data_IF_597142103614
#
_entry.id   IF_597142103614
#
_cell.length_a   1.000
_cell.length_b   1.000
_cell.length_c   1.000
_cell.angle_alpha   90.00
_cell.angle_beta   90.00
_cell.angle_gamma   90.00
#
_symmetry.space_group_name_H-M   'P 1'
#
loop_
_entity.id
_entity.type
_entity.pdbx_description
1 polymer ?
#
# COMPACT_ATOMS: atom_id res chain seq x y z
N UNK A 1 -17.96 -10.26 15.23
CA UNK A 1 -17.63 -10.60 15.35
C UNK A 1 -17.61 -10.30 15.30
N UNK A 2 -17.61 -10.60 15.29
CA UNK A 2 -16.99 -10.92 15.48
C UNK A 2 -17.14 -12.04 15.09
N UNK A 3 -17.43 -12.28 14.79
CA UNK A 3 -16.78 -12.83 14.86
C UNK A 3 -16.74 -13.82 14.67
N UNK A 4 -16.79 -14.08 14.46
CA UNK A 4 -16.18 -15.08 14.76
C UNK A 4 -16.74 -15.32 13.71
N UNK A 5 -16.24 -15.43 13.90
CA UNK A 5 -16.30 -16.46 13.56
C UNK A 5 -16.10 -16.95 13.56
N UNK A 6 -16.33 -16.62 13.10
CA UNK A 6 -15.61 -17.41 12.66
C UNK A 6 -15.97 -17.62 12.63
N UNK A 7 -16.07 -17.82 12.57
CA UNK A 7 -15.76 -18.61 12.02
C UNK A 7 -15.19 -18.67 11.50
N UNK A 8 -15.25 -18.94 11.39
CA UNK A 8 -14.57 -19.47 10.85
C UNK A 8 -14.56 -19.94 10.51
N UNK A 9 -14.56 -19.87 10.17
CA UNK A 9 -14.34 -20.85 9.46
C UNK A 9 -14.07 -20.97 8.19
N UNK A 10 -14.33 -20.93 8.21
CA UNK A 10 -13.48 -21.47 7.93
C UNK A 10 -13.13 -21.40 7.29
N UNK A 11 -13.26 -21.72 6.96
CA UNK A 11 -13.04 -22.49 6.17
C UNK A 11 -12.19 -22.03 5.74
N UNK A 12 -12.59 -21.79 5.60
CA UNK A 12 -11.79 -21.83 4.83
C UNK A 12 -10.79 -21.66 4.16
N UNK A 13 -10.84 -22.37 4.15
CA UNK A 13 -10.20 -22.76 3.32
C UNK A 13 -9.18 -22.03 2.75
N UNK A 14 -8.94 -21.76 2.65
CA UNK A 14 -8.45 -21.18 1.94
C UNK A 14 -7.15 -21.09 1.57
N UNK A 15 -5.94 -20.86 2.60
CA UNK A 15 -4.99 -19.87 2.65
C UNK A 15 -4.10 -20.09 1.01
N UNK A 16 -4.05 -20.73 0.06
CA UNK A 16 -3.56 -20.78 -0.87
C UNK A 16 -3.70 -20.39 -2.03
N UNK A 17 -4.46 -19.12 -1.54
CA UNK A 17 -4.20 -18.12 -3.05
C UNK A 17 -3.58 -16.79 -2.36
N UNK A 18 -2.95 -16.52 -3.70
CA UNK A 18 -2.07 -14.79 -3.82
C UNK A 18 -2.66 -14.05 -2.52
N UNK A 19 -2.29 -13.23 -2.03
CA UNK A 19 -2.87 -12.11 -0.89
C UNK A 19 -3.36 -11.01 -1.72
N UNK A 20 -4.53 -10.80 -1.60
CA UNK A 20 -5.30 -9.24 -2.19
C UNK A 20 -5.14 -8.43 -1.35
N UNK A 21 -3.81 -7.93 -1.17
CA UNK A 21 -4.01 -6.27 -0.57
C UNK A 21 -4.43 -5.18 -0.79
N UNK A 22 -6.18 -4.96 -0.29
CA UNK A 22 -7.00 -3.90 -0.95
C UNK A 22 -6.97 -3.07 -0.01
N UNK A 23 -6.45 -1.25 -0.17
CA UNK A 23 -6.20 -0.78 0.93
C UNK A 23 -6.47 0.77 -0.16
N UNK A 24 -6.96 1.61 0.94
CA UNK A 24 -7.27 3.34 0.59
C UNK A 24 -5.93 3.76 0.75
N UNK A 25 -5.01 4.67 -0.41
CA UNK A 25 -4.11 5.19 0.00
C UNK A 25 -4.35 6.66 -0.01
N UNK A 26 -4.14 7.53 1.09
CA UNK A 26 -4.72 8.98 0.98
C UNK A 26 -3.54 9.86 0.91
N UNK A 27 -3.77 10.80 0.24
CA UNK A 27 -2.40 11.76 0.31
C UNK A 27 -2.84 13.04 0.68
N UNK A 28 -2.10 13.08 1.95
CA UNK A 28 -2.65 14.67 2.78
C UNK A 28 -1.42 15.31 3.10
N UNK A 29 -0.24 14.93 1.67
CA UNK A 29 1.04 15.86 1.82
C UNK A 29 0.36 16.83 0.69
N UNK A 30 1.79 18.18 0.45
CA UNK A 30 1.40 19.12 -0.42
C UNK A 30 1.88 18.59 -1.70
N UNK A 31 2.66 17.70 -2.08
CA UNK A 31 2.82 16.71 -3.40
C UNK A 31 1.99 16.15 -4.21
N UNK A 32 1.58 16.04 -5.13
CA UNK A 32 1.33 15.01 -6.39
C UNK A 32 2.32 13.55 -6.65
N UNK A 33 1.71 12.69 -6.63
CA UNK A 33 2.48 11.22 -6.75
C UNK A 33 2.05 10.93 -8.14
N UNK A 34 2.99 10.25 -8.68
CA UNK A 34 2.88 9.43 -10.49
C UNK A 34 3.42 8.00 -10.15
N UNK A 35 3.87 7.66 -9.54
CA UNK A 35 4.19 6.19 -8.95
C UNK A 35 3.65 5.83 -7.75
N UNK A 36 3.56 4.51 -7.72
CA UNK A 36 3.40 3.84 -6.35
C UNK A 36 3.81 2.29 -7.20
N UNK A 37 4.98 1.90 -6.40
CA UNK A 37 5.65 0.72 -6.06
C UNK A 37 5.68 -0.07 -5.39
N UNK A 38 5.08 -1.57 -4.95
CA UNK A 38 5.04 -2.25 -3.67
C UNK A 38 5.60 -3.67 -3.97
N UNK A 39 6.65 -4.16 -2.97
CA UNK A 39 7.04 -5.58 -3.15
C UNK A 39 7.52 -5.90 -1.93
N UNK A 40 7.61 -7.38 -1.67
CA UNK A 40 7.87 -7.52 -0.74
C UNK A 40 9.64 -7.27 -0.16
N UNK A 41 9.84 -7.26 0.91
CA UNK A 41 11.27 -6.90 1.45
C UNK A 41 12.47 -7.88 1.00
N UNK A 42 13.35 -7.49 0.78
CA UNK A 42 14.72 -8.13 -0.17
C UNK A 42 14.32 -8.19 -1.53
N UNK A 43 13.35 -8.31 -2.09
CA UNK A 43 13.23 -8.22 -3.42
C UNK A 43 13.96 -6.63 -3.96
N UNK A 44 14.71 -7.36 -5.08
CA UNK A 44 15.70 -6.52 -5.56
C UNK A 44 15.31 -5.56 -6.66
N UNK A 45 14.06 -6.31 -7.16
CA UNK A 45 13.44 -5.34 -8.67
C UNK A 45 11.50 -4.90 -7.82
N UNK A 46 11.37 -3.59 -8.02
CA UNK A 46 9.88 -3.39 -7.96
C UNK A 46 9.18 -4.01 -8.82
N UNK A 47 8.07 -3.92 -8.40
CA UNK A 47 7.45 -4.40 -9.48
C UNK A 47 6.26 -3.56 -10.29
N UNK A 48 5.31 -3.34 -11.39
CA UNK A 48 4.75 -2.69 -11.92
C UNK A 48 4.03 -1.39 -11.03
N UNK A 49 4.13 -0.22 -11.80
CA UNK A 49 3.17 0.68 -11.04
C UNK A 49 1.99 0.58 -10.70
N UNK A 50 1.16 0.93 -10.00
CA UNK A 50 0.11 0.51 -9.30
C UNK A 50 -0.75 1.94 -9.19
N UNK A 51 -0.04 3.03 -10.12
CA UNK A 51 -0.93 3.98 -9.86
C UNK A 51 -1.50 4.05 -12.11
N UNK A 52 -1.86 3.47 -12.52
CA UNK A 52 -1.86 2.88 -14.03
C UNK A 52 -2.42 3.52 -14.49
N UNK A 53 -2.23 3.97 -16.23
CA UNK A 53 -2.63 4.38 -17.30
C UNK A 53 -2.18 6.09 -16.60
N UNK A 54 -1.68 6.50 -15.90
CA UNK A 54 -0.51 7.83 -16.42
C UNK A 54 -2.20 8.35 -15.06
N UNK A 55 -2.46 7.72 -14.29
CA UNK A 55 -3.13 8.51 -12.89
C UNK A 55 -2.07 9.32 -11.99
N UNK A 56 -2.51 10.47 -10.92
CA UNK A 56 -1.86 10.91 -10.09
C UNK A 56 -2.78 10.70 -9.18
N UNK A 57 -2.09 10.63 -7.64
CA UNK A 57 -2.67 10.83 -6.95
C UNK A 57 -2.20 12.16 -5.84
N UNK A 58 -3.27 13.48 -6.79
CA UNK A 58 -3.07 14.73 -6.32
C UNK A 58 -3.43 14.91 -5.01
N UNK A 59 -2.69 15.71 -4.24
CA UNK A 59 -2.06 16.57 -3.01
C UNK A 59 -3.80 16.66 -2.39
N UNK A 60 -4.32 15.81 -1.48
CA UNK A 60 -5.54 15.68 -0.60
C UNK A 60 -6.42 15.13 -1.39
N UNK A 61 -6.34 13.96 -2.44
CA UNK A 61 -6.34 13.23 -2.68
C UNK A 61 -6.61 11.83 -2.41
N UNK A 62 -6.84 10.51 -2.60
CA UNK A 62 -6.88 9.51 -2.88
C UNK A 62 -7.54 8.59 -3.89
N UNK A 63 -6.95 7.42 -3.12
CA UNK A 63 -7.01 6.23 -4.25
C UNK A 63 -7.51 5.03 -3.80
N UNK A 64 -7.90 3.94 -4.36
CA UNK A 64 -8.06 2.37 -3.97
C UNK A 64 -7.04 1.73 -4.52
N UNK A 65 -6.02 1.48 -3.57
CA UNK A 65 -4.99 0.83 -4.48
C UNK A 65 -5.51 -1.21 -4.49
N UNK A 66 -5.56 -1.25 -5.36
CA UNK A 66 -5.53 -3.00 -5.52
C UNK A 66 -4.42 -3.87 -5.45
N UNK A 67 -3.95 -5.03 -4.67
CA UNK A 67 -2.56 -5.20 -5.01
C UNK A 67 -2.25 -6.80 -4.76
N UNK A 68 -2.08 -7.36 -5.77
CA UNK A 68 -2.19 -9.24 -5.04
C UNK A 68 -0.84 -9.31 -5.23
N UNK A 69 -0.10 -10.27 -4.64
CA UNK A 69 1.09 -10.69 -4.87
C UNK A 69 1.48 -12.54 -4.50
N UNK A 70 2.32 -13.30 -4.97
CA UNK A 70 2.55 -14.14 -4.48
C UNK A 70 3.26 -14.85 -3.56
N UNK A 71 4.31 -13.57 -3.18
CA UNK A 71 4.44 -13.52 -1.76
C UNK A 71 3.32 -13.18 -0.67
N UNK A 72 3.88 -14.41 0.30
CA UNK A 72 2.97 -14.24 1.96
C UNK A 72 3.97 -13.34 2.28
N UNK A 73 3.33 -12.59 2.32
CA UNK A 73 4.14 -11.19 3.25
C UNK A 73 3.33 -10.65 4.28
N UNK A 74 3.64 -9.56 5.62
CA UNK A 74 2.62 -8.99 6.07
C UNK A 74 3.70 -7.67 6.02
N UNK A 75 4.40 -7.45 5.76
CA UNK A 75 5.23 -6.46 5.65
C UNK A 75 5.75 -6.17 3.99
N UNK A 76 5.97 -5.30 3.65
CA UNK A 76 5.76 -4.96 2.02
C UNK A 76 7.06 -3.18 2.10
N UNK A 77 7.52 -3.16 1.53
CA UNK A 77 8.37 -2.22 0.97
C UNK A 77 7.30 -1.25 0.43
N UNK A 78 7.06 0.23 0.13
CA UNK A 78 6.87 0.97 -0.82
C UNK A 78 7.58 1.92 -1.18
N UNK A 79 7.30 2.51 -2.38
CA UNK A 79 8.19 3.21 -3.54
C UNK A 79 7.41 4.42 -3.66
N UNK A 80 7.24 5.45 -3.84
CA UNK A 80 6.08 6.60 -3.79
C UNK A 80 7.42 7.31 -4.82
N UNK A 81 6.78 8.27 -6.23
CA UNK A 81 7.91 9.29 -7.24
C UNK A 81 6.54 10.44 -7.51
N UNK A 82 7.49 11.33 -7.09
CA UNK A 82 6.63 12.75 -7.09
C UNK A 82 6.72 12.88 -8.34
N UNK A 83 5.88 14.41 -8.53
CA UNK A 83 5.65 14.67 -9.64
C UNK A 83 6.86 15.64 -10.98
N UNK A 84 7.83 15.69 -9.88
CA UNK A 84 9.45 16.03 -9.54
C UNK A 84 10.17 15.21 -10.42
N UNK A 85 9.69 13.67 -10.07
CA UNK A 85 10.70 12.39 -10.08
C UNK A 85 11.44 11.73 -8.61
N UNK A 86 11.32 12.82 -7.48
CA UNK A 86 11.81 12.18 -6.39
C UNK A 86 10.68 10.99 -5.52
N UNK A 87 11.63 10.15 -5.36
CA UNK A 87 11.02 9.28 -4.75
C UNK A 87 11.24 9.01 -2.91
N UNK A 88 10.13 8.51 -2.54
CA UNK A 88 9.92 8.47 -1.18
C UNK A 88 9.57 7.23 -0.95
N UNK A 89 10.25 6.43 -0.04
CA UNK A 89 10.23 5.05 0.45
C UNK A 89 10.07 4.45 1.70
N UNK A 90 9.20 3.83 1.80
CA UNK A 90 8.97 3.28 3.41
C UNK A 90 8.97 1.64 3.11
N UNK A 91 10.07 0.94 4.22
CA UNK A 91 10.65 0.12 4.03
C UNK A 91 9.74 -0.13 5.54
N UNK A 92 9.27 -2.03 5.01
CA UNK A 92 8.91 -3.03 6.20
C UNK A 92 7.08 -2.55 6.77
N UNK A 93 6.31 -1.52 5.73
CA UNK A 93 5.28 -1.32 6.17
C UNK A 93 3.99 -2.83 6.24
N UNK A 94 3.35 -2.93 7.90
CA UNK A 94 2.78 -4.10 7.61
C UNK A 94 1.43 -3.23 7.40
N UNK A 95 0.60 -4.54 6.30
CA UNK A 95 -0.45 -4.53 5.99
C UNK A 95 -1.24 -5.31 6.26
N UNK A 96 -1.34 -5.62 7.41
CA UNK A 96 -2.12 -6.86 7.82
C UNK A 96 -3.44 -5.99 8.40
N UNK A 97 -4.49 -6.41 8.02
CA UNK A 97 -5.34 -5.91 8.57
C UNK A 97 -6.01 -4.16 7.71
N UNK A 98 -5.03 -3.50 7.54
CA UNK A 98 -4.90 -2.28 6.93
C UNK A 98 -5.60 -2.23 5.83
N UNK A 99 -6.67 -0.54 5.98
CA UNK A 99 -7.88 -0.04 5.22
C UNK A 99 -7.46 1.10 4.52
N UNK A 100 -6.50 1.51 5.02
CA UNK A 100 -5.93 3.04 4.87
C UNK A 100 -4.49 3.43 5.13
N UNK A 101 -4.15 3.76 4.50
CA UNK A 101 -2.63 4.16 4.25
C UNK A 101 -2.73 5.64 4.15
N UNK A 102 -2.37 6.15 5.14
CA UNK A 102 -2.62 8.17 4.94
C UNK A 102 -1.18 8.47 4.95
N UNK A 103 -0.82 9.31 3.89
CA UNK A 103 0.44 9.95 3.76
C UNK A 103 0.21 11.26 4.13
N UNK A 104 1.30 12.03 4.92
CA UNK A 104 1.42 13.28 5.47
C UNK A 104 3.00 13.72 5.52
N UNK A 105 2.89 15.08 5.19
CA UNK A 105 3.92 16.14 6.01
C UNK A 105 4.20 16.10 7.18
N UNK A 106 5.36 15.49 7.51
CA UNK A 106 5.21 16.21 9.29
C UNK A 106 6.87 16.77 9.09
N UNK A 107 7.34 17.87 9.76
CA UNK A 107 8.25 18.54 9.79
C UNK A 107 9.33 18.58 8.55
N UNK A 108 8.71 18.85 7.50
CA UNK A 108 9.21 18.39 5.93
C UNK A 108 9.70 17.08 5.65
N UNK A 109 9.11 16.04 6.41
CA UNK A 109 9.13 14.56 5.73
C UNK A 109 7.95 13.97 5.62
N UNK A 110 7.78 13.16 4.63
CA UNK A 110 6.70 12.61 4.28
C UNK A 110 6.70 11.07 4.96
N UNK A 111 5.52 10.84 5.84
CA UNK A 111 5.39 10.08 6.84
C UNK A 111 4.08 9.41 6.18
N UNK A 112 3.79 7.64 6.63
CA UNK A 112 2.70 6.84 6.70
C UNK A 112 2.03 6.35 7.59
N UNK A 113 0.33 6.86 7.63
CA UNK A 113 0.11 6.17 8.87
C UNK A 113 -0.95 4.85 8.70
N UNK A 114 -0.53 3.91 9.23
CA UNK A 114 -1.35 2.51 8.58
C UNK A 114 -2.61 2.57 9.71
N UNK A 115 -4.02 2.23 9.10
CA UNK A 115 -4.88 2.10 9.94
C UNK A 115 -5.77 0.63 9.20
#
# INVERSE_FOLDING_TARGET
MKSGVFLFILFSIAGTFASDLDFTLVNQTSRSFEGLYITAPDNKDWDANLLLNGKVLVAGGKIRVRFKSDAKSEIWDFNLVDDEGLSVTFKKVNLTGANTVTLKDVNGKITAEIE
#
